data_IF_908407402690
#
_entry.id   IF_908407402690
#
_cell.length_a   1.000
_cell.length_b   1.000
_cell.length_c   1.000
_cell.angle_alpha   90.00
_cell.angle_beta   90.00
_cell.angle_gamma   90.00
#
_symmetry.space_group_name_H-M   'P 1'
#
loop_
_entity.id
_entity.type
_entity.pdbx_description
1 polymer ?
#
# COMPACT_ATOMS: atom_id res chain seq x y z
N UNK A 1 0.43 -4.92 -8.68
CA UNK A 1 1.59 -5.44 -7.57
C UNK A 1 2.31 -3.90 -6.49
N UNK A 2 2.04 -4.57 -4.99
CA UNK A 2 2.56 -3.55 -4.01
C UNK A 2 4.03 -3.73 -4.46
N UNK A 3 4.39 -2.48 -4.04
CA UNK A 3 5.91 -2.21 -3.49
C UNK A 3 6.13 -1.48 -2.53
N UNK A 4 7.73 -1.29 -2.05
CA UNK A 4 7.88 -0.91 -0.94
C UNK A 4 7.75 0.78 -1.10
N UNK A 5 7.69 1.56 -2.13
CA UNK A 5 6.73 2.77 -2.67
C UNK A 5 5.75 2.89 -2.46
N UNK A 6 4.64 1.98 -3.18
CA UNK A 6 2.80 2.10 -2.89
C UNK A 6 2.75 1.91 -1.42
N UNK A 7 3.45 1.51 -0.32
CA UNK A 7 2.96 0.93 0.74
C UNK A 7 2.91 2.33 1.73
N UNK A 8 4.09 2.97 1.59
CA UNK A 8 3.91 4.21 2.49
C UNK A 8 3.23 5.30 1.69
N UNK A 9 2.82 5.38 0.32
CA UNK A 9 1.65 6.26 -0.01
C UNK A 9 0.69 5.80 -0.01
N UNK A 10 0.01 4.43 0.39
CA UNK A 10 -1.00 3.76 0.98
C UNK A 10 -1.37 4.79 2.32
N UNK A 11 -0.14 4.19 2.77
CA UNK A 11 -0.60 4.82 4.59
C UNK A 11 -0.86 6.25 4.37
N UNK A 12 -0.04 7.30 3.66
CA UNK A 12 -0.52 8.67 3.75
C UNK A 12 -1.76 8.95 3.21
N UNK A 13 -1.97 8.03 2.77
CA UNK A 13 -3.36 8.11 2.40
C UNK A 13 -4.58 7.32 2.75
N UNK A 14 -4.32 7.69 4.59
CA UNK A 14 -5.24 6.94 5.20
C UNK A 14 -6.02 5.67 4.99
N UNK A 15 -5.06 5.09 3.78
CA UNK A 15 -5.85 3.67 3.92
C UNK A 15 -4.84 2.78 4.83
N UNK A 16 -5.70 0.94 4.62
CA UNK A 16 -4.96 0.11 5.48
C UNK A 16 -4.58 -0.72 4.78
N UNK A 17 -3.62 -1.46 5.02
CA UNK A 17 -2.65 -2.34 3.95
C UNK A 17 -2.62 -3.91 4.01
N UNK A 18 -2.66 -4.50 3.24
CA UNK A 18 -2.74 -5.79 4.03
C UNK A 18 -1.86 -6.27 2.61
N UNK A 19 -0.50 -7.15 2.82
CA UNK A 19 0.39 -7.53 2.38
C UNK A 19 1.28 -8.72 2.62
N UNK A 20 2.10 -9.19 1.82
CA UNK A 20 3.26 -10.21 1.97
C UNK A 20 4.32 -9.96 3.39
N UNK A 21 4.22 -11.30 3.90
CA UNK A 21 5.23 -11.27 4.85
C UNK A 21 6.62 -11.42 4.85
N UNK A 22 6.98 -10.80 3.68
CA UNK A 22 8.52 -10.73 4.10
C UNK A 22 9.58 -9.57 2.92
N UNK A 23 10.29 -9.26 3.36
CA UNK A 23 11.31 -8.01 2.78
C UNK A 23 10.60 -6.80 3.41
N UNK A 24 11.18 -5.21 2.73
CA UNK A 24 10.46 -4.70 3.03
C UNK A 24 8.89 -3.68 3.23
N UNK A 25 8.60 -4.61 2.70
CA UNK A 25 6.68 -4.32 2.56
C UNK A 25 6.52 -4.65 4.11
N UNK A 26 6.63 -6.53 4.56
CA UNK A 26 6.65 -7.30 5.45
C UNK A 26 7.14 -6.16 6.95
N UNK A 27 8.07 -5.67 6.53
CA UNK A 27 8.82 -4.73 8.23
C UNK A 27 7.66 -3.93 8.23
N UNK A 28 7.58 -3.05 7.15
CA UNK A 28 7.01 -1.98 7.10
C UNK A 28 5.55 -2.17 7.45
N UNK A 29 5.05 -2.96 7.40
CA UNK A 29 3.17 -3.51 7.81
C UNK A 29 3.45 -3.86 8.69
N UNK A 30 4.60 -4.92 9.44
CA UNK A 30 4.30 -5.25 10.86
C UNK A 30 5.01 -4.00 11.99
N UNK A 31 5.46 -3.34 11.65
CA UNK A 31 5.71 -1.95 12.18
C UNK A 31 4.79 -1.34 12.37
N UNK A 32 3.64 -0.63 11.48
CA UNK A 32 2.99 -0.12 11.54
C UNK A 32 1.61 -0.71 11.72
N UNK A 33 1.74 -2.29 12.49
CA UNK A 33 0.66 -2.93 12.90
C UNK A 33 -0.69 -3.50 11.47
N UNK A 34 0.05 -2.87 10.40
CA UNK A 34 -0.74 -3.73 9.43
C UNK A 34 -0.86 -4.98 9.48
N UNK A 35 -2.01 -5.80 8.32
CA UNK A 35 -1.84 -7.45 8.25
C UNK A 35 -0.82 -7.70 7.60
N UNK A 36 -0.28 -8.69 7.89
CA UNK A 36 0.71 -9.56 6.20
C UNK A 36 0.11 -10.54 6.58
N UNK A 37 0.67 -11.46 5.43
CA UNK A 37 -0.19 -12.71 5.60
C UNK A 37 1.48 -13.76 4.58
N UNK A 38 0.96 -14.85 4.51
CA UNK A 38 1.94 -15.58 3.75
C UNK A 38 1.24 -16.23 2.36
N UNK A 39 2.09 -16.31 1.37
CA UNK A 39 1.21 -16.15 0.03
C UNK A 39 1.35 -17.32 -0.55
N UNK A 40 1.94 -18.57 0.93
CA UNK A 40 1.73 -19.87 0.54
C UNK A 40 0.83 -20.66 1.04
N UNK A 41 -0.02 -19.70 1.90
CA UNK A 41 -1.20 -20.26 2.61
C UNK A 41 -2.24 -19.07 2.30
N UNK A 42 -3.30 -19.79 1.43
CA UNK A 42 -4.46 -18.87 1.14
C UNK A 42 -5.55 -18.60 2.38
N UNK A 43 -5.30 -19.45 3.42
CA UNK A 43 -5.66 -19.09 4.64
C UNK A 43 -5.37 -17.91 5.50
N UNK A 44 -4.56 -17.63 5.52
CA UNK A 44 -3.62 -16.17 6.52
C UNK A 44 -3.79 -14.95 5.19
N UNK A 45 -3.99 -15.44 4.01
CA UNK A 45 -4.42 -14.19 2.75
C UNK A 45 -6.33 -13.99 3.19
N UNK A 46 -6.90 -14.50 3.55
CA UNK A 46 -8.15 -14.61 3.82
C UNK A 46 -8.28 -13.79 5.34
N UNK A 47 -7.34 -14.11 6.16
CA UNK A 47 -7.33 -13.54 7.10
C UNK A 47 -7.10 -12.42 7.11
N UNK A 48 -5.71 -12.12 6.38
CA UNK A 48 -4.92 -10.54 6.40
C UNK A 48 -5.74 -9.84 6.01
N UNK A 49 -6.94 -10.22 4.81
CA UNK A 49 -7.78 -9.11 4.01
C UNK A 49 -9.24 -8.77 5.00
N UNK A 50 -9.49 -10.22 6.07
CA UNK A 50 -10.59 -9.66 6.89
C UNK A 50 -10.16 -8.62 7.78
N UNK A 51 -8.71 -8.73 8.71
CA UNK A 51 -8.21 -8.02 9.87
C UNK A 51 -8.30 -6.62 8.94
N UNK A 52 -7.83 -6.65 7.49
CA UNK A 52 -7.57 -5.00 7.39
C UNK A 52 -8.90 -4.45 7.03
N UNK A 53 -10.08 -5.32 6.87
CA UNK A 53 -11.51 -5.04 6.43
C UNK A 53 -11.65 -4.16 8.21
N UNK A 54 -11.54 -4.77 9.26
CA UNK A 54 -11.73 -4.64 10.58
C UNK A 54 -11.29 -2.90 10.88
N UNK A 55 -9.95 -3.16 10.55
CA UNK A 55 -8.91 -2.13 10.91
C UNK A 55 -9.46 -0.78 9.98
N UNK A 56 -9.97 -1.12 8.62
CA UNK A 56 -10.12 0.45 8.17
C UNK A 56 -11.72 0.50 8.71
N UNK A 57 -12.41 -0.24 9.83
CA UNK A 57 -14.17 0.32 9.67
C UNK A 57 -13.75 0.59 11.29
N UNK A 58 -12.49 0.64 12.05
CA UNK A 58 -12.15 0.97 13.23
C UNK A 58 -11.67 2.20 13.09
N UNK A 59 -11.67 3.35 12.01
CA UNK A 59 -10.20 4.44 11.46
C UNK A 59 -9.05 4.10 11.57
N UNK A 60 -8.57 3.13 11.72
CA UNK A 60 -6.94 2.64 11.59
C UNK A 60 -6.29 3.29 10.48
N UNK A 61 -6.66 3.58 9.69
CA UNK A 61 -6.05 4.44 8.34
C UNK A 61 -5.90 5.78 9.09
N UNK A 62 -6.36 6.11 9.93
CA UNK A 62 -5.96 7.77 10.35
C UNK A 62 -4.79 7.36 11.36
N UNK A 63 -4.79 6.32 12.16
CA UNK A 63 -2.98 5.91 12.18
C UNK A 63 -2.27 5.90 11.49
N UNK A 64 -2.38 5.34 10.48
CA UNK A 64 -1.56 5.00 9.32
C UNK A 64 -1.08 6.50 8.79
N UNK A 65 -1.66 7.11 8.37
CA UNK A 65 -1.85 8.52 8.25
C UNK A 65 -0.83 9.27 8.87
N UNK A 66 -1.09 9.45 10.23
CA UNK A 66 -0.29 9.95 11.31
C UNK A 66 1.15 9.45 11.02
N UNK A 67 1.62 7.92 11.48
CA UNK A 67 2.58 7.60 11.29
C UNK A 67 3.15 7.68 10.02
N UNK A 68 2.60 7.68 8.96
CA UNK A 68 3.18 8.55 7.65
C UNK A 68 3.36 10.20 7.70
N UNK A 69 2.68 10.94 8.13
CA UNK A 69 3.30 11.98 8.56
C UNK A 69 4.35 12.05 9.58
N UNK A 70 4.67 11.47 10.52
CA UNK A 70 5.88 11.54 11.03
C UNK A 70 7.15 11.11 11.11
N UNK A 71 6.88 10.08 10.29
CA UNK A 71 7.95 9.04 9.97
C UNK A 71 8.35 9.01 8.65
N UNK A 72 7.91 9.79 7.46
CA UNK A 72 7.44 9.62 6.08
C UNK A 72 8.16 11.27 5.85
N UNK A 73 8.94 11.10 4.47
CA UNK A 73 9.32 12.45 3.92
C UNK A 73 8.20 12.43 2.97
N UNK A 74 7.23 13.40 3.37
CA UNK A 74 6.09 14.36 2.43
C UNK A 74 6.58 14.48 1.02
N UNK A 75 7.56 15.11 0.56
CA UNK A 75 8.54 15.44 -0.66
C UNK A 75 8.65 14.36 -1.33
N UNK A 76 8.86 13.22 -0.88
CA UNK A 76 9.20 11.97 -1.56
C UNK A 76 8.78 11.05 -2.02
N UNK A 77 7.15 11.31 -0.54
CA UNK A 77 5.82 10.17 -1.21
C UNK A 77 5.19 11.40 -2.33
N UNK A 78 5.42 12.55 -2.26
CA UNK A 78 4.45 13.36 -3.71
C UNK A 78 5.40 13.20 -4.91
N UNK A 79 6.60 12.53 -4.88
CA UNK A 79 7.70 12.54 -5.70
C UNK A 79 6.97 10.72 -6.43
N UNK A 80 6.82 10.12 -5.38
CA UNK A 80 6.28 8.75 -6.08
C UNK A 80 5.05 8.39 -6.57
N UNK A 81 4.17 9.28 -5.99
CA UNK A 81 3.10 9.32 -6.21
C UNK A 81 2.28 10.13 -7.93
N UNK A 82 3.66 10.97 -8.34
CA UNK A 82 3.28 11.49 -9.48
C UNK A 82 4.35 10.55 -10.68
N UNK A 83 4.84 9.81 -9.93
CA UNK A 83 5.91 8.59 -10.62
C UNK A 83 4.68 7.68 -11.01
N UNK A 84 4.03 7.63 -10.36
CA UNK A 84 3.50 6.15 -9.92
C UNK A 84 1.97 6.62 -11.14
N UNK A 85 1.62 7.92 -11.29
CA UNK A 85 0.52 8.17 -12.33
C UNK A 85 1.03 8.10 -13.04
N UNK A 86 2.00 8.88 -13.60
CA UNK A 86 2.65 8.82 -15.00
C UNK A 86 2.85 7.12 -15.55
N UNK A 87 3.55 6.24 -14.56
CA UNK A 87 3.27 4.92 -15.12
C UNK A 87 2.26 4.42 -15.64
N UNK A 88 1.07 5.04 -15.02
CA UNK A 88 -0.03 4.20 -14.91
C UNK A 88 -0.94 4.60 -16.22
N UNK A 89 -0.42 6.29 -16.14
CA UNK A 89 -0.48 6.72 -17.74
C UNK A 89 0.10 6.06 -19.39
N UNK A 90 1.44 6.27 -18.85
CA UNK A 90 1.92 5.11 -19.80
C UNK A 90 1.77 4.23 -20.95
N UNK A 91 0.99 3.47 -19.10
CA UNK A 91 0.63 1.96 -19.13
C UNK A 91 -0.79 2.12 -20.67
N UNK A 92 -1.81 3.16 -20.16
CA UNK A 92 -2.65 3.33 -20.66
C UNK A 92 -2.41 3.23 -22.31
N UNK A 93 -1.74 4.81 -22.24
CA UNK A 93 -1.32 4.98 -23.61
C UNK A 93 -0.93 3.21 -25.18
N UNK A 94 0.15 2.76 -24.02
CA UNK A 94 0.26 1.66 -24.65
C UNK A 94 -0.83 0.71 -24.83
N UNK A 95 -1.52 0.68 -23.97
CA UNK A 95 -2.66 -0.77 -23.84
C UNK A 95 -4.13 -0.13 -25.07
N UNK A 96 -4.07 1.18 -25.51
CA UNK A 96 -5.43 1.44 -25.93
C UNK A 96 -5.18 1.48 -27.49
N UNK A 97 -5.51 0.49 -28.15
CA UNK A 97 -4.98 -0.03 -29.64
C UNK A 97 -6.01 1.34 -30.26
N UNK A 98 -7.02 1.87 -29.95
CA UNK A 98 -7.91 2.41 -30.42
C UNK A 98 -7.27 4.23 -30.67
N UNK A 99 -6.24 4.43 -29.82
CA UNK A 99 -5.69 5.48 -30.36
C UNK A 99 -4.29 5.60 -31.28
N UNK A 100 -4.00 4.26 -31.33
CA UNK A 100 -3.31 4.13 -32.70
C UNK A 100 -4.01 4.74 -34.18
#
# INVERSE_FOLDING_TARGET
MLNSGNVPMALFFHRVVAGPKFGNIGELLDLTGNPTFDLTDSHSVIEAVTHARQLANTGYGEKNAEFARQNMNTELIAQKTILCYQQIYNLTLHENPTDR
#
